data_IF_361686845606
#
_entry.id   IF_361686845606
#
_cell.length_a   1.000
_cell.length_b   1.000
_cell.length_c   1.000
_cell.angle_alpha   90.00
_cell.angle_beta   90.00
_cell.angle_gamma   90.00
#
_symmetry.space_group_name_H-M   'P 1'
#
loop_
_entity.id
_entity.type
_entity.pdbx_description
1 polymer ?
#
# COMPACT_ATOMS: atom_id res chain seq x y z
N UNK A 1 14.88 -7.35 17.24
CA UNK A 1 13.82 -7.39 17.26
C UNK A 1 13.11 -6.11 16.63
N UNK A 2 12.20 -5.65 16.09
CA UNK A 2 11.18 -4.16 16.12
C UNK A 2 10.83 -3.71 16.45
N UNK A 3 10.90 -2.73 17.37
CA UNK A 3 9.71 -2.40 18.58
C UNK A 3 8.95 -1.66 17.95
N UNK A 4 7.31 -1.68 18.14
CA UNK A 4 6.26 -0.84 18.55
C UNK A 4 6.59 0.72 17.74
N UNK A 5 7.47 1.23 18.54
CA UNK A 5 7.44 2.33 18.36
C UNK A 5 8.11 2.66 16.56
N UNK A 6 8.96 1.63 16.33
CA UNK A 6 9.65 1.65 15.12
C UNK A 6 8.41 1.48 14.23
N UNK A 7 7.74 0.58 14.80
CA UNK A 7 7.03 -0.14 13.23
C UNK A 7 5.65 1.35 12.95
N UNK A 8 5.24 1.65 14.29
CA UNK A 8 4.31 3.11 13.93
C UNK A 8 4.98 4.07 13.16
N UNK A 9 6.42 4.60 13.45
CA UNK A 9 6.73 5.45 12.67
C UNK A 9 6.84 4.95 11.34
N UNK A 10 7.39 3.70 10.44
CA UNK A 10 6.96 3.72 9.66
C UNK A 10 5.54 3.05 8.71
N UNK A 11 4.58 2.83 9.33
CA UNK A 11 3.43 2.43 9.21
C UNK A 11 2.62 4.24 8.95
N UNK A 12 3.27 5.37 9.58
CA UNK A 12 2.96 6.89 9.34
C UNK A 12 3.33 7.56 8.23
N UNK A 13 4.98 7.22 7.76
CA UNK A 13 5.50 7.34 6.52
C UNK A 13 4.94 6.71 5.67
N UNK A 14 4.36 5.51 5.64
CA UNK A 14 3.78 5.33 4.55
C UNK A 14 2.69 5.47 4.07
N UNK A 15 2.00 5.64 4.80
CA UNK A 15 0.29 6.41 4.97
C UNK A 15 0.28 7.71 4.60
N UNK A 16 1.21 8.56 4.78
CA UNK A 16 1.34 9.96 4.34
C UNK A 16 1.85 9.44 3.01
N UNK A 17 2.71 8.87 2.33
CA UNK A 17 3.49 8.29 0.93
C UNK A 17 2.35 7.76 0.05
N UNK A 18 1.53 6.65 0.57
CA UNK A 18 0.26 6.51 -0.04
C UNK A 18 -0.53 7.43 -0.20
N UNK A 19 -0.82 7.87 0.44
CA UNK A 19 -1.96 9.32 0.59
C UNK A 19 -1.88 10.10 -0.18
N UNK A 20 -0.45 10.71 -0.15
CA UNK A 20 0.04 11.64 -1.33
C UNK A 20 0.36 11.16 -3.09
N UNK A 21 0.17 9.90 -2.85
CA UNK A 21 0.43 8.83 -4.39
C UNK A 21 -1.18 8.93 -4.69
N UNK A 22 -2.39 9.04 -3.88
CA UNK A 22 -3.67 8.64 -4.02
C UNK A 22 -3.95 10.41 -4.80
N UNK A 23 -4.03 11.04 -3.65
CA UNK A 23 -3.68 12.58 -3.95
C UNK A 23 -3.55 12.75 -5.63
N UNK A 24 -2.20 12.48 -5.64
CA UNK A 24 -1.58 12.97 -6.79
C UNK A 24 -2.89 12.29 -7.77
N UNK A 25 -2.88 11.35 -8.15
CA UNK A 25 -3.88 10.76 -9.01
C UNK A 25 -4.74 11.21 -9.36
N UNK A 26 -5.78 11.59 -8.05
CA UNK A 26 -6.71 12.44 -8.22
C UNK A 26 -7.09 13.63 -8.38
N UNK A 27 -6.14 14.59 -8.55
CA UNK A 27 -5.48 15.87 -8.73
C UNK A 27 -5.03 15.94 -10.32
N UNK A 28 -4.68 15.16 -10.84
CA UNK A 28 -4.05 15.01 -11.91
C UNK A 28 -4.44 13.62 -12.78
N UNK A 29 -5.98 13.48 -13.14
CA UNK A 29 -6.36 12.39 -13.48
C UNK A 29 -5.77 12.33 -15.05
N UNK A 30 -5.41 11.23 -15.59
CA UNK A 30 -5.18 10.61 -16.96
C UNK A 30 -6.25 11.01 -17.70
N UNK A 31 -6.21 11.83 -19.00
CA UNK A 31 -7.22 11.98 -20.14
C UNK A 31 -7.94 10.10 -20.19
N UNK A 32 -9.09 9.87 -19.46
CA UNK A 32 -9.62 8.78 -19.55
C UNK A 32 -10.72 8.57 -20.59
N UNK A 33 -10.32 7.98 -21.96
CA UNK A 33 -11.45 7.88 -22.97
C UNK A 33 -11.79 6.44 -22.77
N UNK A 34 -11.67 5.61 -22.15
CA UNK A 34 -11.88 4.23 -21.98
C UNK A 34 -12.60 3.96 -20.73
N UNK A 35 -11.06 4.22 -19.65
CA UNK A 35 -11.80 3.89 -18.16
C UNK A 35 -12.43 4.80 -17.66
N UNK A 36 -14.04 4.06 -17.07
CA UNK A 36 -14.64 4.39 -16.07
C UNK A 36 -13.70 5.03 -14.63
N UNK A 37 -14.78 6.27 -13.86
CA UNK A 37 -14.35 6.37 -12.41
C UNK A 37 -13.69 5.13 -12.02
N UNK A 38 -15.05 4.55 -11.85
CA UNK A 38 -14.58 3.10 -10.89
C UNK A 38 -12.73 2.27 -11.39
N UNK A 39 -12.57 2.45 -12.78
CA UNK A 39 -10.95 1.68 -12.67
C UNK A 39 -10.27 3.24 -12.22
N UNK A 40 -10.46 4.14 -12.37
CA UNK A 40 -9.54 4.94 -11.78
C UNK A 40 -8.76 4.84 -10.17
N UNK A 41 -9.96 5.06 -9.38
CA UNK A 41 -10.16 4.32 -7.79
C UNK A 41 -9.51 3.20 -7.42
N UNK A 42 -9.55 2.13 -8.54
CA UNK A 42 -9.34 0.86 -8.24
C UNK A 42 -7.43 0.45 -8.50
N UNK A 43 -7.14 1.32 -9.79
CA UNK A 43 -5.84 1.46 -10.08
C UNK A 43 -5.40 2.30 -8.95
N UNK A 44 -5.90 3.48 -8.29
CA UNK A 44 -5.06 4.29 -6.94
C UNK A 44 -5.09 3.55 -6.09
N UNK A 45 -5.90 2.44 -5.84
CA UNK A 45 -6.22 1.15 -4.34
C UNK A 45 -4.93 0.51 -4.47
N UNK A 46 -4.28 -0.15 -6.00
CA UNK A 46 -3.58 -0.93 -6.16
C UNK A 46 -2.29 -0.32 -6.52
N UNK A 47 -1.74 0.69 -6.63
CA UNK A 47 -0.87 1.64 -6.70
C UNK A 47 -0.66 2.25 -5.50
N UNK A 48 -0.96 2.63 -4.07
CA UNK A 48 -1.11 2.26 -2.59
C UNK A 48 -0.42 1.43 -2.14
N UNK A 49 -1.27 0.20 -2.24
CA UNK A 49 -1.21 -1.07 -2.03
C UNK A 49 0.29 -1.65 -2.01
N UNK A 50 1.02 -1.64 -3.85
CA UNK A 50 2.05 -1.65 -4.06
C UNK A 50 3.20 -0.93 -3.28
N UNK A 51 2.84 0.44 -3.20
CA UNK A 51 4.03 1.32 -2.64
C UNK A 51 3.95 0.97 -1.40
N UNK A 52 3.39 0.36 -0.47
CA UNK A 52 3.21 0.24 0.90
C UNK A 52 3.93 -1.05 1.21
N UNK A 53 3.76 -2.13 0.23
CA UNK A 53 4.38 -3.58 0.47
C UNK A 53 5.66 -3.69 0.32
N UNK A 54 5.94 -2.93 -0.79
CA UNK A 54 7.26 -2.98 -1.38
C UNK A 54 7.93 -2.36 -0.35
N UNK A 55 7.54 -1.27 0.41
CA UNK A 55 8.76 -0.52 1.32
C UNK A 55 8.68 -1.42 2.27
N UNK A 56 7.78 -2.02 2.76
CA UNK A 56 7.82 -3.26 3.96
C UNK A 56 8.45 -3.81 3.69
N UNK A 57 8.42 -4.73 2.30
CA UNK A 57 9.28 -5.89 2.26
C UNK A 57 10.67 -5.52 2.08
N UNK A 58 11.16 -4.67 1.53
CA UNK A 58 12.76 -3.94 1.75
C UNK A 58 13.00 -3.83 3.04
N UNK A 59 12.47 -3.43 3.84
CA UNK A 59 12.91 -3.09 5.18
C UNK A 59 12.60 -4.23 6.41
N UNK A 60 11.50 -4.89 6.29
CA UNK A 60 11.42 -5.80 7.35
C UNK A 60 11.26 -7.32 6.31
N UNK A 61 11.89 -8.14 5.07
CA UNK A 61 11.81 -9.08 4.86
C UNK A 61 10.92 -10.51 5.62
N UNK A 62 10.79 -10.08 6.61
CA UNK A 62 10.23 -11.48 7.64
C UNK A 62 8.72 -11.42 8.30
N UNK A 63 8.45 -9.91 7.50
CA UNK A 63 6.58 -9.49 7.62
C UNK A 63 6.22 -10.19 6.84
N UNK A 64 4.83 -10.60 7.04
CA UNK A 64 3.50 -10.72 5.97
C UNK A 64 2.65 -9.70 6.36
N UNK A 65 1.80 -9.66 5.12
CA UNK A 65 0.82 -9.15 5.20
C UNK A 65 -1.27 -9.74 4.85
N UNK A 66 -1.68 -8.95 5.52
CA UNK A 66 -3.21 -9.37 4.96
C UNK A 66 -3.73 -7.72 4.20
N UNK A 67 -4.03 -7.92 2.85
CA UNK A 67 -4.31 -6.76 2.14
C UNK A 67 -5.74 -7.09 1.84
N UNK A 68 -6.57 -5.95 1.44
CA UNK A 68 -7.77 -5.68 0.89
C UNK A 68 -8.16 -6.52 -0.36
N UNK A 69 -6.93 -5.96 -1.29
CA UNK A 69 -6.83 -6.32 -2.70
C UNK A 69 -6.16 -7.85 -2.50
N UNK A 70 -6.91 -8.84 -3.27
CA UNK A 70 -5.98 -10.19 -3.35
C UNK A 70 -4.06 -9.57 -4.38
N UNK A 71 -3.43 -10.56 -3.78
CA UNK A 71 -1.98 -10.57 -3.89
C UNK A 71 -1.48 -11.97 -3.31
N UNK A 72 -1.78 -12.99 -4.07
CA UNK A 72 -1.21 -13.99 -3.97
C UNK A 72 0.55 -14.34 -3.95
N UNK A 73 1.15 -13.32 -4.19
CA UNK A 73 2.67 -12.89 -4.56
C UNK A 73 2.92 -12.70 -2.92
N UNK A 74 1.78 -12.20 -2.27
CA UNK A 74 2.69 -11.99 -0.80
C UNK A 74 2.30 -13.10 0.54
N UNK A 75 3.51 -12.76 1.53
CA UNK A 75 3.57 -13.51 2.37
C UNK A 75 2.50 -13.18 3.21
N UNK A 76 1.89 -13.95 3.76
CA UNK A 76 0.63 -14.01 4.72
C UNK A 76 1.06 -14.86 6.22
N UNK A 77 2.04 -14.96 6.56
CA UNK A 77 2.97 -15.84 7.85
C UNK A 77 4.15 -14.75 8.02
N UNK A 78 4.59 -14.31 9.56
CA UNK A 78 5.39 -13.89 9.59
C UNK A 78 5.39 -13.27 10.88
N UNK A 79 6.50 -12.48 11.70
CA UNK A 79 6.71 -11.93 13.25
C UNK A 79 5.56 -11.16 13.22
N UNK A 80 5.78 -10.44 12.12
CA UNK A 80 4.21 -9.02 12.47
C UNK A 80 3.82 -9.28 10.86
N UNK A 81 2.27 -8.80 11.01
CA UNK A 81 1.77 -9.13 9.87
C UNK A 81 0.97 -7.76 9.74
N UNK A 82 1.41 -7.06 8.52
CA UNK A 82 0.26 -5.85 8.23
C UNK A 82 -0.75 -5.61 7.56
N UNK A 83 -1.78 -5.20 8.03
CA UNK A 83 -2.85 -5.25 7.81
C UNK A 83 -2.93 -3.85 6.64
N UNK A 84 -3.44 -4.44 5.67
CA UNK A 84 -3.42 -3.01 4.55
C UNK A 84 -4.71 -3.12 4.32
N UNK A 85 -5.72 -2.18 4.65
CA UNK A 85 -7.42 -1.85 4.05
C UNK A 85 -7.05 -0.05 3.53
N UNK A 86 -6.94 -0.03 2.24
CA UNK A 86 -7.60 1.03 1.77
C UNK A 86 -8.61 1.55 1.77
#
# INVERSE_FOLDING_TARGET
>A
MTSVTELLAVAEELAISAGNLVFDKWANPVPVQSKGFRDVVTEADFAAQALITNAVKARFPTHGFLTEEDDDSLPREGEVIWVIDP
#
